data_IF_052834554281
#
_entry.id   IF_052834554281
#
_cell.length_a   1.000
_cell.length_b   1.000
_cell.length_c   1.000
_cell.angle_alpha   90.00
_cell.angle_beta   90.00
_cell.angle_gamma   90.00
#
_symmetry.space_group_name_H-M   'P 1'
#
loop_
_entity.id
_entity.type
_entity.pdbx_description
1 polymer ?
#
# COMPACT_ATOMS: atom_id res chain seq x y z
N UNK A 1 -12.86 20.08 -19.64
CA UNK A 1 -12.19 19.89 -18.22
C UNK A 1 -10.99 20.20 -17.99
N UNK A 2 -10.72 21.05 -17.08
CA UNK A 2 -8.69 21.58 -17.08
C UNK A 2 -8.10 20.48 -16.39
N UNK A 3 -7.10 19.64 -17.49
CA UNK A 3 -6.30 18.95 -16.27
C UNK A 3 -5.44 19.64 -15.28
N UNK A 4 -4.84 20.41 -15.30
CA UNK A 4 -4.17 21.27 -14.23
C UNK A 4 -5.18 21.37 -12.92
N UNK A 5 -6.21 21.55 -13.43
CA UNK A 5 -7.06 21.52 -11.98
C UNK A 5 -7.55 20.03 -11.41
N UNK A 6 -7.40 19.36 -12.59
CA UNK A 6 -7.94 17.93 -12.05
C UNK A 6 -6.61 17.03 -11.15
N UNK A 7 -5.46 17.62 -11.92
CA UNK A 7 -4.05 17.25 -11.23
C UNK A 7 -4.20 17.95 -9.88
N UNK A 8 -4.20 19.51 -9.85
CA UNK A 8 -4.02 19.86 -8.33
C UNK A 8 -5.24 19.11 -7.33
N UNK A 9 -6.18 18.85 -7.81
CA UNK A 9 -7.31 18.50 -7.23
C UNK A 9 -6.98 16.49 -6.70
N UNK A 10 -6.73 16.09 -7.26
CA UNK A 10 -6.80 14.46 -7.27
C UNK A 10 -5.02 14.36 -7.36
N UNK A 11 -4.33 14.63 -7.80
CA UNK A 11 -2.79 14.17 -7.50
C UNK A 11 -2.24 13.57 -6.07
N UNK A 12 -2.57 14.34 -4.60
CA UNK A 12 -2.39 13.73 -3.76
C UNK A 12 -3.05 12.02 -3.47
N UNK A 13 -4.51 12.57 -3.67
CA UNK A 13 -5.28 11.40 -3.87
C UNK A 13 -4.81 10.00 -4.39
N UNK A 14 -4.46 10.10 -5.58
CA UNK A 14 -4.12 8.98 -7.24
C UNK A 14 -2.47 8.32 -6.12
N UNK A 15 -2.01 9.35 -5.93
CA UNK A 15 -0.40 9.38 -5.23
C UNK A 15 -0.57 7.86 -4.34
N UNK A 16 -1.30 8.83 -3.08
CA UNK A 16 -1.45 7.87 -2.22
C UNK A 16 -2.13 6.71 -2.30
N UNK A 17 -3.05 6.87 -3.07
CA UNK A 17 -3.83 5.51 -3.79
C UNK A 17 -2.47 4.73 -4.84
N UNK A 18 -1.98 4.77 -5.30
CA UNK A 18 -0.45 4.23 -5.96
C UNK A 18 0.36 3.66 -4.64
N UNK A 19 0.93 4.55 -3.70
CA UNK A 19 1.33 4.33 -2.89
C UNK A 19 0.99 2.77 -1.95
N UNK A 20 -0.01 3.27 -1.29
CA UNK A 20 -0.65 1.88 -0.30
C UNK A 20 -0.77 0.29 -1.41
N UNK A 21 -0.85 0.70 -2.59
CA UNK A 21 -0.77 -0.56 -3.36
C UNK A 21 0.33 -1.01 -3.73
N UNK A 22 1.54 -0.53 -3.75
CA UNK A 22 2.74 -0.70 -4.88
C UNK A 22 3.50 -0.82 -3.11
N UNK A 23 3.29 0.26 -2.62
CA UNK A 23 3.77 0.04 -1.32
C UNK A 23 5.38 0.46 -1.40
N UNK A 24 5.72 1.18 -2.70
CA UNK A 24 6.54 1.66 -3.11
C UNK A 24 6.74 3.20 -3.86
N UNK A 25 7.18 4.28 -2.70
CA UNK A 25 7.42 5.40 -3.23
C UNK A 25 7.82 5.50 -4.64
N UNK A 26 8.48 5.11 -5.14
CA UNK A 26 8.97 5.66 -7.06
C UNK A 26 8.08 5.09 -7.90
N UNK A 27 7.94 3.60 -7.27
CA UNK A 27 6.49 2.91 -8.15
C UNK A 27 5.21 4.07 -7.91
N UNK A 28 4.99 4.20 -7.16
CA UNK A 28 4.13 5.44 -6.87
C UNK A 28 3.72 6.70 -7.81
N UNK A 29 5.19 7.02 -7.82
CA UNK A 29 5.13 8.52 -8.94
C UNK A 29 4.98 8.03 -10.03
N UNK A 30 5.26 6.95 -10.65
CA UNK A 30 5.10 6.68 -11.78
C UNK A 30 4.04 6.21 -12.15
N UNK A 31 3.13 5.40 -11.36
CA UNK A 31 1.92 4.83 -11.35
C UNK A 31 0.97 6.43 -11.59
N UNK A 32 1.33 7.35 -10.68
CA UNK A 32 0.30 8.44 -10.63
C UNK A 32 0.69 9.25 -12.04
N UNK A 33 1.87 9.20 -12.33
CA UNK A 33 1.75 10.19 -13.69
C UNK A 33 1.46 9.07 -14.71
N UNK A 34 1.63 7.86 -15.05
CA UNK A 34 0.76 7.42 -15.73
C UNK A 34 -0.47 7.22 -15.79
N UNK A 35 -1.04 7.32 -14.64
CA UNK A 35 -2.67 7.52 -14.13
C UNK A 35 -3.28 8.87 -14.92
N UNK A 36 -2.53 9.82 -14.81
CA UNK A 36 -2.77 11.28 -15.03
C UNK A 36 -2.63 11.38 -16.89
N UNK A 37 -1.78 10.74 -17.48
CA UNK A 37 -2.03 10.39 -19.08
C UNK A 37 -2.83 9.90 -19.45
N UNK A 38 -2.96 8.68 -18.62
CA UNK A 38 -4.18 7.27 -19.17
C UNK A 38 -5.66 7.98 -19.28
N UNK A 39 -5.84 8.61 -18.19
CA UNK A 39 -6.55 9.67 -17.74
C UNK A 39 -7.52 10.47 -18.78
N UNK A 40 -6.15 11.63 -19.22
CA UNK A 40 -6.43 12.66 -19.78
C UNK A 40 -6.76 12.49 -21.41
N UNK A 41 -6.23 10.64 -21.93
CA UNK A 41 -6.62 10.49 -23.27
C UNK A 41 -7.99 9.66 -22.83
N UNK A 42 -8.58 9.30 -21.98
CA UNK A 42 -9.94 9.34 -21.30
C UNK A 42 -10.72 9.68 -21.19
N UNK A 43 -10.37 11.22 -21.00
CA UNK A 43 -11.37 12.13 -20.30
C UNK A 43 -12.56 12.27 -21.13
N UNK A 44 -13.20 12.24 -21.77
CA UNK A 44 -13.86 12.03 -23.05
C UNK A 44 -15.26 10.80 -22.56
N UNK A 45 -14.90 9.70 -21.77
CA UNK A 45 -15.39 8.66 -21.41
C UNK A 45 -15.74 8.88 -19.78
N UNK A 46 -15.25 10.13 -19.36
CA UNK A 46 -16.02 10.38 -17.71
C UNK A 46 -17.62 10.98 -17.61
N UNK A 47 -18.25 10.25 -18.01
CA UNK A 47 -19.99 11.15 -18.22
C UNK A 47 -20.68 11.73 -17.05
N UNK A 48 -19.83 11.43 -16.17
CA UNK A 48 -19.85 12.28 -14.02
C UNK A 48 -18.91 12.72 -13.98
N UNK A 49 -18.84 13.84 -13.49
CA UNK A 49 -17.58 14.73 -12.79
C UNK A 49 -17.68 14.09 -11.43
N UNK A 50 -18.89 13.69 -10.66
CA UNK A 50 -18.68 13.51 -9.75
C UNK A 50 -18.23 12.33 -9.20
N UNK A 51 -17.91 11.39 -10.53
CA UNK A 51 -17.14 9.91 -9.99
C UNK A 51 -15.98 10.02 -10.50
N UNK A 52 -15.44 11.12 -10.39
CA UNK A 52 -13.94 11.01 -11.27
C UNK A 52 -13.11 10.79 -10.13
N UNK A 53 -13.44 10.48 -8.91
CA UNK A 53 -12.10 9.78 -7.84
C UNK A 53 -12.41 8.78 -8.34
N UNK A 54 -13.54 7.87 -8.39
CA UNK A 54 -13.51 6.36 -8.28
C UNK A 54 -13.03 6.27 -9.68
N UNK A 55 -13.31 6.99 -10.85
CA UNK A 55 -12.55 6.83 -12.17
C UNK A 55 -11.48 6.56 -12.11
N UNK A 56 -10.56 7.65 -11.66
CA UNK A 56 -9.45 7.90 -11.63
C UNK A 56 -9.13 6.33 -10.59
N UNK A 57 -8.87 5.88 -10.01
CA UNK A 57 -8.90 4.94 -8.53
C UNK A 57 -8.95 3.85 -9.64
N UNK A 58 -9.98 3.36 -10.62
CA UNK A 58 -9.86 2.50 -11.47
C UNK A 58 -8.97 2.33 -12.51
N UNK A 59 -8.16 3.47 -13.17
CA UNK A 59 -7.65 3.71 -14.12
C UNK A 59 -6.04 3.31 -13.67
N UNK A 60 -5.23 4.18 -11.79
CA UNK A 60 -4.57 3.76 -11.62
C UNK A 60 -4.61 2.52 -10.95
N UNK A 61 -5.28 1.36 -10.65
CA UNK A 61 -5.89 0.19 -10.26
C UNK A 61 -4.92 -0.82 -11.50
N UNK A 62 -5.54 -0.23 -12.66
CA UNK A 62 -5.21 -1.35 -14.20
C UNK A 62 -3.96 -0.74 -14.09
N UNK A 63 -3.17 0.73 -14.19
CA UNK A 63 -2.13 0.79 -14.53
C UNK A 63 -0.75 0.44 -13.97
N UNK A 64 -1.17 0.28 -12.53
CA UNK A 64 -0.68 -1.10 -11.31
C UNK A 64 -0.48 -2.62 -11.55
N UNK A 65 -1.91 -3.04 -12.02
CA UNK A 65 -2.10 -4.52 -12.47
C UNK A 65 -1.01 -4.69 -13.55
N UNK A 66 -1.19 -3.69 -15.00
CA UNK A 66 0.00 -3.77 -15.75
C UNK A 66 1.73 -3.66 -15.34
N UNK A 67 1.83 -2.86 -14.57
CA UNK A 67 2.92 -2.66 -13.89
C UNK A 67 3.65 -4.23 -13.28
N UNK A 68 2.54 -4.51 -12.21
CA UNK A 68 3.42 -5.74 -11.77
C UNK A 68 3.41 -7.25 -12.79
N UNK A 69 2.70 -7.00 -13.73
CA UNK A 69 2.42 -8.11 -14.75
C UNK A 69 3.61 -8.32 -15.47
N UNK A 70 4.49 -7.12 -15.81
CA UNK A 70 5.18 -6.71 -16.31
C UNK A 70 6.72 -7.58 -15.24
N UNK A 71 6.75 -6.84 -14.03
CA UNK A 71 7.73 -7.76 -13.38
C UNK A 71 7.42 -9.53 -13.25
N UNK A 72 9.15 -9.87 -13.43
CA UNK A 72 9.16 -11.14 -13.73
C UNK A 72 8.63 -12.16 -12.66
N UNK A 73 8.19 -11.72 -11.51
CA UNK A 73 7.75 -12.61 -10.07
C UNK A 73 6.43 -12.22 -9.65
N UNK A 74 5.40 -11.65 -11.08
CA UNK A 74 4.03 -11.86 -11.19
C UNK A 74 3.37 -13.13 -10.68
N UNK A 75 3.79 -14.06 -11.54
CA UNK A 75 2.99 -15.65 -11.22
C UNK A 75 2.93 -16.19 -10.13
N UNK A 76 4.60 -15.59 -9.36
CA UNK A 76 4.80 -16.33 -8.12
C UNK A 76 4.40 -15.50 -6.71
N UNK A 77 4.00 -14.17 -7.31
CA UNK A 77 3.34 -13.45 -6.12
C UNK A 77 1.47 -13.85 -5.87
N UNK A 78 1.13 -14.23 -6.96
CA UNK A 78 -0.23 -14.63 -7.33
C UNK A 78 -0.96 -15.98 -6.43
N UNK A 79 -0.14 -16.92 -5.87
CA UNK A 79 -0.47 -17.94 -5.38
C UNK A 79 -1.19 -18.17 -3.74
N UNK A 80 -2.24 -17.63 -3.90
CA UNK A 80 -3.52 -17.85 -2.97
C UNK A 80 -4.66 -19.20 -3.51
N UNK A 81 -4.27 -20.27 -2.99
CA UNK A 81 -5.64 -21.20 -3.37
C UNK A 81 -6.88 -20.61 -3.18
N UNK A 82 -7.94 -20.55 -3.86
CA UNK A 82 -8.82 -19.65 -3.80
C UNK A 82 -10.11 -20.29 -3.14
N UNK A 83 -9.68 -21.74 -2.96
CA UNK A 83 -10.88 -22.62 -2.12
C UNK A 83 -10.63 -22.84 -0.97
N UNK A 84 -8.94 -22.65 -0.66
CA UNK A 84 -8.92 -22.58 0.69
C UNK A 84 -8.85 -21.36 1.14
N UNK A 85 -8.69 -20.34 0.47
CA UNK A 85 -8.83 -18.47 1.00
C UNK A 85 -10.99 -18.78 1.52
N UNK A 86 -11.59 -19.47 0.90
CA UNK A 86 -13.05 -19.64 0.76
C UNK A 86 -13.48 -20.32 1.95
N UNK A 87 -12.74 -21.56 2.28
CA UNK A 87 -12.61 -22.17 3.75
C UNK A 87 -12.38 -21.08 4.88
N UNK A 88 -11.61 -20.54 4.92
CA UNK A 88 -10.70 -19.29 5.72
C UNK A 88 -11.55 -18.12 6.45
N UNK A 89 -12.79 -18.06 5.16
CA UNK A 89 -13.65 -16.89 5.31
C UNK A 89 -14.10 -16.71 6.53
N UNK A 90 -14.19 -17.62 7.58
CA UNK A 90 -15.04 -17.38 8.59
C UNK A 90 -14.39 -17.04 9.77
N UNK A 91 -12.57 -17.02 9.91
CA UNK A 91 -11.83 -16.73 10.44
C UNK A 91 -11.46 -15.37 10.61
N UNK A 92 -11.61 -14.94 9.49
CA UNK A 92 -11.50 -13.03 9.50
C UNK A 92 -12.58 -12.18 10.80
N UNK A 93 -11.69 -11.69 12.02
CA UNK A 93 -12.09 -11.34 12.61
C UNK A 93 -12.45 -9.40 12.59
N UNK A 94 -13.40 -8.84 13.01
CA UNK A 94 -13.30 -7.55 12.92
C UNK A 94 -12.81 -7.05 13.96
N UNK A 95 -11.87 -6.64 14.22
CA UNK A 95 -11.43 -5.76 15.21
C UNK A 95 -10.99 -3.98 15.12
N UNK A 96 -11.84 -2.92 15.54
CA UNK A 96 -11.72 -1.56 15.07
C UNK A 96 -10.75 -1.58 16.24
N UNK A 97 -9.84 -0.33 15.70
CA UNK A 97 -8.55 0.55 16.87
C UNK A 97 -9.66 1.31 17.52
N UNK A 98 -8.87 0.45 18.97
CA UNK A 98 -9.71 1.19 20.36
C UNK A 98 -8.53 2.75 20.55
N UNK A 99 -9.55 3.46 21.40
CA UNK A 99 -8.66 4.89 21.91
C UNK A 99 -7.55 4.29 22.51
N UNK A 100 -7.16 3.33 23.46
CA UNK A 100 -6.13 3.20 23.85
C UNK A 100 -4.94 2.39 23.02
N UNK A 101 -5.14 2.04 21.52
CA UNK A 101 -4.70 1.66 20.93
C UNK A 101 -3.75 3.21 19.97
N UNK A 102 -3.93 4.15 20.37
CA UNK A 102 -3.29 5.23 19.72
C UNK A 102 -2.07 5.32 20.61
N UNK A 103 -1.27 5.79 19.28
CA UNK A 103 -0.14 6.73 19.44
C UNK A 103 0.75 7.29 19.25
N UNK A 104 0.73 8.26 20.46
CA UNK A 104 1.78 9.88 19.85
C UNK A 104 3.10 9.60 19.69
N UNK A 105 3.46 9.66 18.57
CA UNK A 105 5.30 9.69 18.01
C UNK A 105 5.26 11.11 17.68
N UNK A 106 6.77 11.79 17.88
CA UNK A 106 7.10 12.43 17.19
C UNK A 106 7.33 12.12 15.54
N UNK A 107 7.27 12.93 14.91
CA UNK A 107 6.78 13.02 13.30
C UNK A 107 8.14 12.32 12.80
N UNK A 108 9.53 11.98 12.82
CA UNK A 108 10.72 11.56 12.67
C UNK A 108 10.57 9.80 13.13
N UNK A 109 9.85 9.53 14.16
CA UNK A 109 9.65 8.32 14.18
C UNK A 109 8.07 7.87 13.75
N UNK A 110 7.18 8.49 13.26
CA UNK A 110 6.17 8.17 12.66
C UNK A 110 6.10 7.76 10.82
N UNK A 111 7.22 8.75 10.98
CA UNK A 111 7.82 8.40 8.96
C UNK A 111 8.75 7.00 8.94
N UNK A 112 9.60 6.81 10.16
CA UNK A 112 10.23 5.48 9.99
C UNK A 112 9.20 4.38 10.54
N UNK A 113 8.07 4.43 11.18
CA UNK A 113 6.96 3.21 11.15
C UNK A 113 6.44 2.68 9.92
N UNK A 114 6.41 3.91 9.40
CA UNK A 114 5.66 4.18 8.26
C UNK A 114 5.93 3.37 6.76
N UNK A 115 7.47 4.05 6.49
CA UNK A 115 8.01 2.80 5.64
C UNK A 115 8.55 1.79 6.01
N UNK A 116 8.54 1.19 7.33
CA UNK A 116 8.82 -0.23 8.29
C UNK A 116 7.53 -0.91 7.84
N UNK A 117 6.42 -0.44 8.13
CA UNK A 117 4.94 -1.12 7.77
C UNK A 117 4.89 -1.54 6.26
N UNK A 118 5.29 -0.21 5.27
CA UNK A 118 4.58 -0.57 4.06
C UNK A 118 6.00 -1.11 3.33
N UNK A 119 6.95 -1.34 4.12
CA UNK A 119 7.66 -2.58 3.27
C UNK A 119 7.70 -3.64 3.76
N UNK A 120 6.80 -3.95 5.04
CA UNK A 120 6.13 -5.41 5.25
C UNK A 120 5.38 -5.84 4.52
N UNK A 121 4.22 -5.21 4.19
CA UNK A 121 3.10 -5.03 2.90
C UNK A 121 3.51 -5.70 1.84
N UNK A 122 4.97 -5.27 1.34
CA UNK A 122 5.39 -5.73 0.23
C UNK A 122 6.01 -7.20 0.26
N UNK A 123 6.21 -8.03 1.12
CA UNK A 123 5.99 -9.47 1.30
C UNK A 123 4.79 -10.34 1.43
N UNK A 124 3.62 -9.59 1.15
CA UNK A 124 2.65 -10.22 1.25
C UNK A 124 2.53 -10.91 -0.29
N UNK A 125 1.40 -11.82 -0.35
CA UNK A 125 1.05 -12.18 -1.86
C UNK A 125 0.42 -10.86 -2.59
N UNK A 126 0.71 -10.65 -4.09
CA UNK A 126 -0.31 -9.24 -4.66
C UNK A 126 -1.65 -9.79 -4.21
N UNK A 127 -1.88 -10.36 -3.85
CA UNK A 127 -3.46 -10.51 -3.64
C UNK A 127 -3.54 -9.67 -2.71
N UNK A 128 -3.36 -10.86 -1.26
CA UNK A 128 -3.35 -10.46 0.45
C UNK A 128 -3.19 -8.91 -0.11
N UNK A 129 -1.90 -8.15 -0.53
CA UNK A 129 -1.56 -6.72 -0.44
C UNK A 129 -2.47 -6.47 -1.33
N UNK A 130 -2.83 -6.30 -2.02
CA UNK A 130 -4.26 -5.51 -2.73
C UNK A 130 -5.41 -5.20 -2.15
N UNK A 131 -6.02 -6.99 -1.46
CA UNK A 131 -7.06 -6.71 -0.17
C UNK A 131 -6.61 -5.97 1.34
N UNK A 132 -5.83 -6.01 1.39
CA UNK A 132 -5.27 -5.42 2.28
C UNK A 132 -5.24 -4.02 1.81
N UNK A 133 -4.56 -3.37 1.29
CA UNK A 133 -4.26 -2.18 0.66
C UNK A 133 -5.37 -1.11 0.43
N UNK A 134 -6.89 -2.27 -0.21
CA UNK A 134 -7.88 -1.27 -0.29
C UNK A 134 -9.25 -1.34 0.77
N UNK A 135 -8.71 -2.42 1.54
CA UNK A 135 -9.40 -2.38 2.83
C UNK A 135 -9.42 -1.83 3.96
N UNK A 136 -8.24 -1.97 4.57
CA UNK A 136 -7.62 -1.44 5.84
C UNK A 136 -6.69 -0.01 5.64
N UNK A 137 -6.06 0.07 4.55
CA UNK A 137 -5.06 1.39 4.08
C UNK A 137 -6.21 2.51 3.67
N UNK A 138 -7.34 1.76 2.65
CA UNK A 138 -7.85 2.80 2.37
C UNK A 138 -9.42 2.67 2.46
N UNK A 139 -10.21 1.77 2.82
CA UNK A 139 -11.57 2.38 4.25
C UNK A 139 -12.84 1.64 2.96
N UNK A 140 -12.35 1.03 1.62
CA UNK A 140 -13.04 0.32 1.25
C UNK A 140 -14.22 -0.50 1.32
N UNK A 141 -15.25 -0.89 1.04
CA UNK A 141 -15.84 -2.03 1.53
C UNK A 141 -15.77 -3.32 1.40
N UNK A 142 -15.63 -4.45 1.62
CA UNK A 142 -15.51 -5.72 0.86
C UNK A 142 -16.33 -5.81 -0.21
N UNK A 143 -17.27 -5.19 -0.47
CA UNK A 143 -17.91 -5.67 -1.47
C UNK A 143 -17.03 -4.71 -3.02
N UNK A 144 -16.65 -3.33 -2.29
CA UNK A 144 -15.90 -2.40 -3.55
C UNK A 144 -14.37 -3.39 -3.73
N UNK A 145 -13.94 -3.77 -2.60
CA UNK A 145 -12.46 -4.34 -2.82
C UNK A 145 -12.60 -6.16 -3.96
N UNK A 146 -13.94 -6.87 -3.28
CA UNK A 146 -13.84 -7.89 -4.16
C UNK A 146 -13.90 -7.75 -5.92
N UNK A 147 -14.91 -6.31 -6.07
CA UNK A 147 -15.31 -6.24 -7.50
C UNK A 147 -13.80 -5.66 -8.32
N UNK A 148 -13.09 -5.12 -7.36
CA UNK A 148 -11.86 -4.82 -7.67
C UNK A 148 -10.83 -5.12 -8.25
N UNK A 149 -10.89 -6.71 -7.41
CA UNK A 149 -9.63 -8.24 -7.63
C UNK A 149 -10.41 -8.81 -8.60
N UNK A 150 -12.11 -8.45 -8.43
CA UNK A 150 -12.51 -9.81 -9.15
C UNK A 150 -12.36 -11.30 -9.06
N UNK A 151 -12.25 -11.52 -7.69
CA UNK A 151 -12.75 -12.68 -7.40
C UNK A 151 -14.20 -12.87 -6.06
N UNK A 152 -14.59 -13.76 -5.20
CA UNK A 152 -15.79 -14.02 -4.49
C UNK A 152 -15.70 -13.14 -3.38
N UNK A 153 -16.62 -12.92 -2.66
CA UNK A 153 -16.39 -11.52 -1.17
C UNK A 153 -15.78 -12.94 -0.23
N UNK A 154 -16.17 -13.83 0.09
CA UNK A 154 -15.59 -15.08 0.55
C UNK A 154 -14.07 -15.18 0.59
N UNK A 155 -13.54 -15.18 -0.62
CA UNK A 155 -12.04 -15.39 -0.87
C UNK A 155 -11.43 -14.13 -0.98
N UNK A 156 -12.13 -12.69 -0.46
CA UNK A 156 -11.51 -11.52 -0.94
C UNK A 156 -11.24 -11.56 1.16
N UNK A 157 -12.41 -12.27 2.06
CA UNK A 157 -11.81 -12.17 3.48
C UNK A 157 -11.10 -13.15 3.58
N UNK A 158 -10.52 -14.32 2.67
CA UNK A 158 -9.96 -15.34 3.10
C UNK A 158 -8.27 -14.52 2.89
N UNK A 159 -8.21 -13.46 1.84
CA UNK A 159 -7.27 -12.84 1.73
C UNK A 159 -6.57 -11.88 2.57
N UNK A 160 -7.82 -11.20 3.42
CA UNK A 160 -7.61 -10.46 3.63
C UNK A 160 -7.14 -10.57 5.50
N UNK A 161 -7.97 -12.21 5.76
CA UNK A 161 -7.51 -12.82 7.63
C UNK A 161 -5.82 -13.33 7.12
N UNK A 162 -5.29 -13.80 5.86
CA UNK A 162 -4.02 -14.22 5.89
C UNK A 162 -2.86 -12.78 5.83
N UNK A 163 -3.36 -11.93 5.00
CA UNK A 163 -2.67 -10.66 5.24
C UNK A 163 -2.60 -10.46 6.52
N UNK A 164 -3.74 -10.39 7.83
CA UNK A 164 -3.43 -10.04 8.67
C UNK A 164 -2.43 -10.79 9.84
N UNK A 165 -2.79 -12.12 9.46
CA UNK A 165 -2.21 -13.34 10.33
C UNK A 165 -0.48 -12.79 9.81
N UNK A 166 -0.14 -12.82 9.10
CA UNK A 166 0.99 -12.80 8.42
C UNK A 166 1.97 -11.31 8.76
N UNK A 167 1.23 -10.19 8.78
CA UNK A 167 1.93 -8.91 9.52
C UNK A 167 1.74 -9.06 10.97
N UNK A 168 0.63 -9.58 11.85
CA UNK A 168 0.80 -9.70 13.02
C UNK A 168 1.61 -10.88 13.69
N UNK A 169 1.77 -11.53 12.70
CA UNK A 169 2.97 -12.79 12.95
C UNK A 169 4.58 -12.00 13.33
N UNK A 170 4.45 -11.36 12.27
CA UNK A 170 6.19 -10.61 12.26
C UNK A 170 6.44 -9.90 12.60
N UNK A 171 4.89 -8.50 13.28
CA UNK A 171 5.24 -7.44 14.07
C UNK A 171 5.69 -7.41 15.49
N UNK A 172 4.67 -8.89 16.15
CA UNK A 172 4.26 -9.81 16.85
C UNK A 172 5.78 -10.00 17.67
N UNK A 173 6.61 -10.65 16.94
CA UNK A 173 7.81 -10.87 17.04
C UNK A 173 8.97 -10.27 17.16
N UNK A 174 8.71 -9.10 16.38
CA UNK A 174 10.04 -7.79 15.97
C UNK A 174 10.39 -6.70 16.84
N UNK A 175 8.49 -6.22 16.86
CA UNK A 175 8.07 -4.59 17.12
C UNK A 175 8.58 -4.16 18.40
N UNK A 176 9.51 -3.38 18.83
CA UNK A 176 9.05 -2.95 19.76
C UNK A 176 8.14 -2.10 20.30
N UNK A 177 7.11 -1.30 19.46
CA UNK A 177 6.25 -0.70 19.36
C UNK A 177 5.10 -1.69 20.13
N UNK A 178 4.91 -2.87 19.33
CA UNK A 178 3.82 -3.92 19.98
C UNK A 178 4.23 -5.06 20.78
N UNK A 179 5.78 -5.07 21.20
CA UNK A 179 6.21 -5.63 22.45
C UNK A 179 7.61 -5.10 22.65
N UNK A 180 7.07 -4.31 24.29
CA UNK A 180 8.44 -3.61 24.67
C UNK A 180 9.55 -4.80 24.86
N UNK A 181 9.38 -5.78 24.92
CA UNK A 181 10.47 -6.83 25.01
C UNK A 181 11.39 -7.27 23.45
N UNK A 182 10.55 -6.61 22.51
CA UNK A 182 11.31 -6.80 21.12
C UNK A 182 12.40 -5.67 20.82
N UNK A 183 13.78 -6.18 20.52
CA UNK A 183 15.10 -5.75 19.86
C UNK A 183 14.53 -4.35 18.91
N UNK A 184 13.73 -4.20 17.80
CA UNK A 184 13.42 -3.30 17.26
C UNK A 184 12.90 -2.07 17.69
N UNK A 185 13.66 -1.20 17.85
CA UNK A 185 13.57 0.62 18.52
C UNK A 185 13.50 1.04 17.32
N UNK A 186 12.67 2.21 16.73
CA UNK A 186 11.87 2.81 16.09
C UNK A 186 12.87 3.85 16.47
N UNK A 187 13.43 4.63 17.89
CA UNK A 187 14.14 5.48 18.17
C UNK A 187 15.94 5.30 17.80
N UNK A 188 15.97 3.67 18.44
CA UNK A 188 17.11 3.96 17.98
C UNK A 188 17.76 3.50 17.12
N UNK A 189 16.73 2.90 15.20
CA UNK A 189 17.11 2.87 14.02
C UNK A 189 17.42 4.51 13.84
N UNK A 190 16.42 5.39 14.43
CA UNK A 190 17.03 6.97 13.76
C UNK A 190 18.48 7.43 14.16
N UNK A 191 18.70 6.94 15.45
CA UNK A 191 19.62 7.41 15.72
C UNK A 191 20.68 6.90 15.50
N UNK A 192 21.01 6.00 15.18
CA UNK A 192 21.52 4.98 14.16
C UNK A 192 22.13 5.57 13.16
N UNK A 193 20.74 5.88 12.09
CA UNK A 193 20.62 6.12 11.01
C UNK A 193 21.37 7.85 10.60
N UNK A 194 21.79 8.75 11.94
CA UNK A 194 22.01 10.02 11.82
C UNK A 194 23.32 9.74 12.30
N UNK A 195 23.66 8.47 12.74
CA UNK A 195 25.44 8.09 12.76
C UNK A 195 26.30 7.28 11.84
N UNK A 196 24.96 6.94 11.15
CA UNK A 196 25.42 5.59 9.86
C UNK A 196 26.03 6.43 8.64
N UNK A 197 25.81 8.09 8.51
CA UNK A 197 26.96 8.25 7.77
C UNK A 197 28.41 8.12 7.25
N UNK A 198 28.76 7.28 8.64
CA UNK A 198 30.08 6.87 8.78
C UNK A 198 30.37 5.58 8.26
N UNK A 199 29.72 4.62 8.05
CA UNK A 199 29.70 3.18 8.27
C UNK A 199 28.90 2.80 6.71
N UNK A 200 29.68 2.61 5.66
CA UNK A 200 29.44 1.54 4.46
C UNK A 200 30.56 0.65 4.13
N UNK A 201 30.87 0.03 4.85
CA UNK A 201 31.41 -1.46 4.61
C UNK A 201 30.78 -2.99 4.99
N UNK A 202 30.64 -3.79 4.17
CA UNK A 202 30.61 -4.99 4.73
C UNK A 202 29.02 -5.32 4.98
N UNK A 203 28.03 -5.60 4.34
CA UNK A 203 26.50 -6.55 4.98
C UNK A 203 26.84 -8.14 4.36
N UNK A 204 26.82 -8.91 5.46
CA UNK A 204 27.21 -10.04 4.87
C UNK A 204 25.32 -10.54 4.79
N UNK A 205 25.34 -11.94 3.70
CA UNK A 205 24.13 -12.06 3.12
C UNK A 205 23.57 -12.93 4.15
N UNK A 206 22.85 -12.33 5.08
CA UNK A 206 21.59 -12.54 5.68
C UNK A 206 20.55 -13.13 4.54
N UNK A 207 20.05 -14.53 4.73
CA UNK A 207 18.97 -14.63 4.21
C UNK A 207 17.89 -13.55 4.01
N UNK A 208 17.64 -13.12 2.93
CA UNK A 208 16.66 -12.10 2.49
C UNK A 208 15.42 -12.79 3.07
N UNK A 209 14.26 -11.61 3.24
CA UNK A 209 13.04 -12.57 3.45
C UNK A 209 12.44 -12.26 2.16
N UNK A 210 11.58 -12.89 1.44
CA UNK A 210 11.31 -13.31 0.30
C UNK A 210 9.75 -13.37 0.17
N UNK A 211 8.96 -13.47 1.39
CA UNK A 211 7.61 -13.61 1.84
C UNK A 211 7.41 -13.40 3.27
N UNK A 212 6.11 -13.01 3.76
CA UNK A 212 5.63 -13.68 4.62
C UNK A 212 4.65 -14.79 5.36
N UNK A 213 4.70 -15.55 5.82
CA UNK A 213 4.34 -16.56 6.08
C UNK A 213 4.05 -16.85 7.62
N UNK A 214 2.97 -16.77 7.94
CA UNK A 214 2.06 -17.18 9.56
C UNK A 214 2.45 -18.35 9.44
N UNK A 215 2.12 -19.41 8.74
CA UNK A 215 1.86 -20.88 9.09
C UNK A 215 3.06 -21.39 9.25
N UNK A 216 4.58 -21.11 9.05
CA UNK A 216 5.89 -21.24 9.46
C UNK A 216 6.14 -20.73 10.70
N UNK A 217 5.58 -19.84 11.19
CA UNK A 217 5.67 -19.04 12.39
C UNK A 217 4.41 -19.94 13.55
N UNK A 218 4.66 -20.07 14.85
CA UNK A 218 3.97 -20.40 15.65
C UNK A 218 2.87 -19.47 16.15
N UNK A 219 2.85 -18.57 15.72
CA UNK A 219 2.16 -17.47 16.11
C UNK A 219 0.26 -17.72 15.96
N UNK A 220 -0.34 -17.09 17.58
CA UNK A 220 -1.45 -17.29 17.47
C UNK A 220 -2.16 -15.71 17.55
N UNK A 221 -3.27 -15.55 17.03
CA UNK A 221 -4.03 -14.43 16.95
C UNK A 221 -3.83 -13.49 18.30
N UNK A 222 -3.97 -12.34 18.39
CA UNK A 222 -3.65 -11.57 19.56
C UNK A 222 -4.46 -9.87 19.19
N UNK A 223 -5.50 -10.26 20.03
CA UNK A 223 -6.56 -8.74 19.74
C UNK A 223 -5.73 -7.43 19.78
N UNK A 224 -4.99 -7.32 20.72
CA UNK A 224 -4.32 -6.28 20.96
C UNK A 224 -3.19 -5.94 20.07
N UNK A 225 -2.53 -6.66 19.67
CA UNK A 225 -1.71 -6.57 18.74
C UNK A 225 -2.24 -6.18 17.58
N UNK A 226 -3.13 -7.00 17.02
CA UNK A 226 -4.04 -6.26 15.67
C UNK A 226 -5.16 -5.10 15.75
N UNK A 227 -5.22 -4.87 17.51
CA UNK A 227 -6.02 -3.42 17.04
C UNK A 227 -4.71 -2.69 17.03
N UNK A 228 -3.61 -1.94 17.96
CA UNK A 228 -2.59 -1.42 17.30
C UNK A 228 -1.70 -1.49 15.98
N UNK A 229 -1.98 -2.74 15.31
CA UNK A 229 -1.43 -2.73 13.47
C UNK A 229 -2.76 -1.98 13.10
N UNK A 230 -3.60 -2.31 13.33
CA UNK A 230 -5.00 -2.02 12.39
C UNK A 230 -5.38 -0.08 12.78
N UNK A 231 -5.08 -0.03 13.91
CA UNK A 231 -4.51 1.51 14.62
C UNK A 231 -3.68 2.18 12.95
N UNK A 232 -2.47 1.98 13.18
CA UNK A 232 -1.29 2.44 12.45
C UNK A 232 -1.31 2.18 11.00
N UNK A 233 -2.01 1.02 10.49
CA UNK A 233 -2.30 1.54 8.80
C UNK A 233 -3.33 2.10 8.24
N UNK A 234 -4.62 1.99 9.30
CA UNK A 234 -5.69 2.92 9.15
C UNK A 234 -5.08 4.80 8.87
N UNK A 235 -4.34 4.84 9.54
CA UNK A 235 -3.79 6.37 10.38
C UNK A 235 -2.82 6.70 9.28
N UNK A 236 -2.22 5.94 8.40
CA UNK A 236 -0.63 6.26 7.97
C UNK A 236 -1.48 7.65 7.38
N UNK A 237 -0.16 8.57 7.45
CA UNK A 237 -0.46 10.25 6.39
C UNK A 237 -0.25 9.76 5.65
N UNK A 238 -1.32 10.53 4.79
CA UNK A 238 -1.13 11.13 3.37
C UNK A 238 0.17 11.21 3.06
N UNK A 239 1.16 11.13 1.87
CA UNK A 239 2.31 11.69 1.60
C UNK A 239 1.79 12.31 -0.06
N UNK A 240 2.93 13.34 -0.16
CA UNK A 240 2.23 14.42 -1.61
C UNK A 240 3.95 14.29 -1.60
N UNK A 241 4.13 13.35 -3.22
CA UNK A 241 4.98 14.16 -4.08
C UNK A 241 5.41 15.47 -4.22
N UNK A 242 6.77 15.49 -4.37
CA UNK A 242 7.99 16.85 -4.28
C UNK A 242 6.86 17.92 -5.36
N UNK A 243 6.80 19.26 -4.62
CA UNK A 243 6.33 20.50 -6.03
C UNK A 243 6.90 20.49 -7.67
N UNK A 244 8.50 19.91 -6.98
CA UNK A 244 8.98 19.36 -8.42
C UNK A 244 8.42 18.83 -9.56
N UNK A 245 8.09 17.03 -8.99
CA UNK A 245 7.49 16.29 -9.43
C UNK A 245 6.25 16.80 -10.06
N UNK A 246 5.18 17.35 -9.31
CA UNK A 246 3.80 17.80 -9.81
C UNK A 246 3.92 18.23 -11.00
N UNK A 247 4.67 19.69 -11.18
CA UNK A 247 4.64 20.80 -12.76
C UNK A 247 5.59 19.82 -13.67
N UNK A 248 6.56 18.93 -13.34
CA UNK A 248 6.53 18.23 -14.62
C UNK A 248 5.18 17.06 -15.09
N UNK A 249 4.79 16.72 -14.20
CA UNK A 249 3.83 15.99 -14.92
C UNK A 249 2.93 16.68 -15.50
N UNK A 250 2.23 17.96 -15.06
CA UNK A 250 1.57 19.16 -15.64
C UNK A 250 2.15 19.03 -17.27
N UNK A 251 3.52 19.62 -17.22
CA UNK A 251 4.27 19.91 -18.61
C UNK A 251 3.89 18.56 -18.96
N UNK A 252 4.65 17.43 -18.94
CA UNK A 252 4.32 16.56 -19.54
C UNK A 252 3.29 16.14 -20.60
N UNK A 253 1.74 16.54 -20.14
CA UNK A 253 0.85 16.24 -20.10
C UNK A 253 0.05 17.34 -20.99
N UNK A 254 0.86 18.77 -21.04
CA UNK A 254 0.58 19.97 -21.98
C UNK A 254 0.98 19.58 -23.03
N UNK A 255 2.70 18.71 -23.29
CA UNK A 255 3.21 18.57 -24.32
C UNK A 255 2.75 17.53 -24.79
N UNK A 256 1.65 16.84 -24.33
CA UNK A 256 1.48 15.94 -25.01
C UNK A 256 0.11 16.47 -25.86
N UNK A 257 -0.58 17.43 -25.32
CA UNK A 257 -1.79 18.09 -25.78
C UNK A 257 -1.54 18.82 -27.15
N UNK A 258 -0.13 19.74 -26.91
CA UNK A 258 0.12 20.52 -28.11
C UNK A 258 -0.05 19.74 -29.35
N UNK A 259 1.32 18.17 -29.35
CA UNK A 259 1.38 17.48 -30.20
C UNK A 259 -0.04 16.67 -31.25
N UNK A 260 -0.89 16.65 -30.14
CA UNK A 260 -2.01 16.24 -30.68
C UNK A 260 -2.96 17.35 -31.75
N UNK A 261 -2.74 18.53 -31.44
CA UNK A 261 -3.85 19.39 -32.13
C UNK A 261 -3.05 19.80 -33.21
N UNK A 262 -1.83 19.49 -33.72
CA UNK A 262 -1.11 19.38 -35.29
C UNK A 262 -0.74 18.37 -35.67
N UNK A 263 -1.72 17.35 -35.68
CA UNK A 263 -1.36 15.84 -36.31
C UNK A 263 -3.15 16.03 -36.78
#
# INVERSE_FOLDING_TARGET
MDIERIINTYGSYVFNYALKLSCNPSVAEDLTQETFINAWQKINTLKDSNAIKSWLRKICFNNFLMHERKNKNYTELLYDDINLLEKEEHLLKYNPPRPEDEVIVEEAISELQNGCFLAMVRYLTLHQRIAFSLIDMFGLSLDEASNIIGISKSATKGLLYRAHMNLDSFFYKHCNLLDVNNTCSCRAWIEFSKKRDNLQKNSNKHKLITKLDYKESNYKFNDEVRGKINFLYKNMPDRKPSENWYQQVVHIINEMYINKNYL
#
